data_IF_877507242984
#
_entry.id   IF_877507242984
#
_cell.length_a   1.000
_cell.length_b   1.000
_cell.length_c   1.000
_cell.angle_alpha   90.00
_cell.angle_beta   90.00
_cell.angle_gamma   90.00
#
_symmetry.space_group_name_H-M   'P 1'
#
loop_
_entity.id
_entity.type
_entity.pdbx_description
1 polymer ?
#
# COMPACT_ATOMS: atom_id res chain seq x y z
N UNK A 1 -10.73 -8.98 1.15
CA UNK A 1 -10.69 -7.53 1.53
C UNK A 1 -9.45 -7.33 0.44
N UNK A 2 -9.91 -6.66 -0.36
CA UNK A 2 -9.14 -6.12 -1.67
C UNK A 2 -8.76 -4.68 -1.32
N UNK A 3 -7.84 -4.38 -0.55
CA UNK A 3 -7.37 -2.93 -0.57
C UNK A 3 -6.44 -2.45 -1.67
N UNK A 4 -6.86 -1.50 -1.64
CA UNK A 4 -6.40 -0.36 -2.89
C UNK A 4 -4.62 0.45 -2.79
N UNK A 5 -4.28 0.10 -3.47
CA UNK A 5 -2.43 0.26 -3.24
C UNK A 5 -2.42 1.93 -3.00
N UNK A 6 -1.35 2.16 -2.31
CA UNK A 6 -1.29 3.96 -2.41
C UNK A 6 -0.74 4.31 -3.19
N UNK A 7 -0.94 5.27 -4.22
CA UNK A 7 0.05 5.84 -4.92
C UNK A 7 0.61 6.85 -4.10
N UNK A 8 2.28 6.82 -4.07
CA UNK A 8 2.70 7.34 -3.48
C UNK A 8 4.45 7.40 -4.44
N UNK A 9 4.36 8.94 -4.52
CA UNK A 9 5.48 9.29 -5.55
C UNK A 9 6.58 9.99 -4.53
N UNK A 10 8.20 9.62 -4.23
CA UNK A 10 9.17 10.24 -3.89
C UNK A 10 9.84 11.35 -5.04
N UNK A 11 9.90 12.36 -4.99
CA UNK A 11 11.28 13.42 -5.19
C UNK A 11 12.20 14.65 -4.67
N UNK A 12 12.23 14.63 -5.08
CA UNK A 12 13.54 15.51 -4.50
C UNK A 12 13.50 17.00 -5.00
N UNK A 13 13.62 18.27 -4.23
CA UNK A 13 13.25 19.55 -4.22
C UNK A 13 14.52 20.12 -3.91
N UNK A 14 15.34 21.21 -4.75
CA UNK A 14 16.54 22.38 -3.80
C UNK A 14 15.80 23.66 -3.90
N UNK A 15 15.08 24.05 -2.51
CA UNK A 15 14.77 24.89 -1.88
C UNK A 15 16.10 26.26 -2.09
N UNK A 16 17.23 25.98 -2.05
CA UNK A 16 18.33 26.76 -2.39
C UNK A 16 19.19 25.93 -2.88
N UNK A 17 20.36 27.03 -3.56
CA UNK A 17 21.51 26.29 -4.41
C UNK A 17 22.21 24.72 -3.34
N UNK A 18 22.18 23.62 -4.21
CA UNK A 18 23.04 23.28 -3.27
C UNK A 18 22.44 22.34 -2.07
N UNK A 19 21.27 22.62 -1.94
CA UNK A 19 20.37 21.90 -1.07
C UNK A 19 19.08 21.23 -1.17
N UNK A 20 19.23 19.94 -1.19
CA UNK A 20 18.40 18.93 -1.49
C UNK A 20 17.49 18.55 -0.15
N UNK A 21 16.06 18.17 -0.36
CA UNK A 21 15.49 17.60 -0.06
C UNK A 21 14.62 16.79 -0.64
N UNK A 22 14.17 15.54 0.15
CA UNK A 22 13.12 14.57 -0.31
C UNK A 22 11.88 15.16 0.01
N UNK A 23 10.89 14.57 -0.68
CA UNK A 23 9.87 14.93 -0.42
C UNK A 23 8.67 13.82 -0.97
N UNK A 24 7.40 13.28 0.02
CA UNK A 24 6.68 11.93 -0.66
C UNK A 24 5.61 13.04 -0.76
N UNK A 25 5.08 12.05 -2.03
CA UNK A 25 3.73 12.79 -2.20
C UNK A 25 2.36 11.44 -3.01
N UNK A 26 1.22 11.58 -1.94
CA UNK A 26 0.24 10.78 -2.24
C UNK A 26 -0.85 11.23 -3.30
N UNK A 27 -1.15 10.28 -4.32
CA UNK A 27 -1.98 10.65 -5.58
C UNK A 27 -3.41 10.44 -4.58
N UNK A 28 -4.57 11.22 -4.38
CA UNK A 28 -5.99 11.51 -4.07
C UNK A 28 -6.86 11.93 -5.70
N UNK A 29 -7.00 10.86 -6.42
CA UNK A 29 -7.99 10.99 -7.89
C UNK A 29 -6.80 11.57 -8.99
N UNK A 30 -6.97 12.77 -9.06
CA UNK A 30 -6.08 13.47 -10.42
C UNK A 30 -4.89 14.87 -9.52
N UNK A 31 -4.93 14.65 -7.68
CA UNK A 31 -4.34 15.67 -7.05
C UNK A 31 -3.60 14.70 -6.41
N UNK A 32 -2.23 15.20 -6.21
CA UNK A 32 -1.19 15.03 -5.53
C UNK A 32 -0.65 16.00 -4.22
N UNK A 33 -0.66 15.42 -2.80
CA UNK A 33 -0.38 16.33 -1.96
C UNK A 33 0.74 15.59 -1.19
N UNK A 34 1.59 16.65 -0.91
CA UNK A 34 2.91 16.10 0.05
C UNK A 34 2.04 15.58 1.44
N UNK A 35 3.00 14.12 1.95
CA UNK A 35 2.25 13.57 2.74
C UNK A 35 3.97 14.11 3.93
N UNK A 36 5.09 14.14 3.68
CA UNK A 36 6.35 14.11 4.04
C UNK A 36 7.51 14.49 3.64
N UNK A 37 8.29 14.99 4.11
CA UNK A 37 9.50 15.72 3.42
C UNK A 37 10.82 15.68 4.50
N UNK A 38 11.98 15.51 4.12
CA UNK A 38 12.80 15.98 5.16
C UNK A 38 13.22 17.24 6.10
N UNK A 39 13.57 16.50 7.28
CA UNK A 39 13.41 17.94 8.17
C UNK A 39 14.39 18.42 7.94
N UNK A 40 15.42 18.14 7.39
CA UNK A 40 16.75 19.29 7.09
C UNK A 40 17.17 18.57 5.50
N UNK A 41 17.66 19.60 4.84
CA UNK A 41 18.37 19.69 3.21
C UNK A 41 19.68 19.39 3.76
N UNK A 42 19.73 18.14 2.74
CA UNK A 42 21.62 17.79 2.02
C UNK A 42 21.96 18.01 1.62
N UNK A 43 23.34 18.05 1.62
CA UNK A 43 24.22 18.51 -0.01
C UNK A 43 24.02 17.82 -0.92
N UNK A 44 23.80 16.42 -1.35
CA UNK A 44 24.12 15.98 -1.93
C UNK A 44 22.30 15.43 -2.96
N UNK A 45 22.44 15.19 -4.30
CA UNK A 45 20.66 14.88 -4.76
C UNK A 45 21.14 13.84 -4.55
N UNK A 46 22.30 12.74 -4.63
CA UNK A 46 21.90 10.95 -4.28
C UNK A 46 21.65 10.67 -2.92
N UNK A 47 22.10 11.35 -1.79
CA UNK A 47 21.30 11.38 -0.45
C UNK A 47 20.16 11.43 -0.24
N UNK A 48 19.71 12.68 -0.43
CA UNK A 48 18.25 13.15 -0.63
C UNK A 48 17.37 11.81 -1.36
N UNK A 49 17.80 11.56 -2.89
CA UNK A 49 16.78 10.61 -3.15
C UNK A 49 16.98 9.31 -2.08
N UNK A 50 18.27 8.70 -1.84
CA UNK A 50 18.05 7.46 -1.02
C UNK A 50 17.64 7.29 0.20
N UNK A 51 17.86 8.63 1.05
CA UNK A 51 16.90 8.93 2.42
C UNK A 51 15.15 8.90 2.10
N UNK A 52 15.10 9.35 1.04
CA UNK A 52 13.33 9.63 0.31
C UNK A 52 13.20 8.15 -0.06
N UNK A 53 13.73 7.15 -0.37
CA UNK A 53 13.53 5.70 -0.36
C UNK A 53 13.14 4.73 0.90
N UNK A 54 14.26 5.06 1.78
CA UNK A 54 14.06 4.68 3.20
C UNK A 54 13.16 5.11 3.82
N UNK A 55 12.56 6.48 3.85
CA UNK A 55 11.27 6.98 4.32
C UNK A 55 10.09 6.66 3.55
N UNK A 56 9.98 6.23 2.58
CA UNK A 56 8.95 5.41 1.89
C UNK A 56 8.78 3.91 1.95
N UNK A 57 10.23 3.31 2.23
CA UNK A 57 10.06 1.86 2.91
C UNK A 57 9.46 1.69 4.51
N UNK A 58 9.96 2.76 4.94
CA UNK A 58 9.26 2.74 6.43
C UNK A 58 7.85 2.93 6.95
N UNK A 59 7.52 3.69 5.93
CA UNK A 59 5.61 4.11 5.87
C UNK A 59 4.84 2.17 5.63
N UNK A 60 5.93 1.25 5.19
CA UNK A 60 4.70 0.20 4.41
C UNK A 60 5.19 -1.47 5.65
N UNK A 61 4.44 -1.73 6.46
CA UNK A 61 4.61 -2.83 7.46
C UNK A 61 5.26 -3.84 6.63
N UNK A 62 4.60 -4.68 5.17
CA UNK A 62 5.18 -5.77 4.84
C UNK A 62 5.92 -4.73 2.98
N UNK A 63 7.08 -5.12 3.08
CA UNK A 63 7.34 -4.80 1.38
C UNK A 63 6.75 -5.46 0.22
N UNK A 64 6.43 -6.15 0.61
CA UNK A 64 6.34 -7.33 -0.65
C UNK A 64 4.65 -7.18 -1.04
N UNK A 65 4.11 -6.84 -0.05
CA UNK A 65 2.62 -5.95 -0.32
C UNK A 65 2.47 -4.43 -0.84
N UNK A 66 3.37 -3.51 -0.15
CA UNK A 66 3.61 -2.12 -0.38
C UNK A 66 2.25 -1.50 0.38
N UNK A 67 2.18 -0.62 0.29
CA UNK A 67 1.07 0.93 1.02
C UNK A 67 0.04 0.01 0.39
N UNK A 68 -1.28 0.07 1.86
CA UNK A 68 -1.90 -0.18 1.38
C UNK A 68 -3.23 1.15 2.05
N UNK A 69 -4.36 1.43 1.06
CA UNK A 69 -5.46 2.16 2.07
C UNK A 69 -5.96 0.94 3.02
N UNK A 70 -6.21 1.58 4.25
CA UNK A 70 -7.46 0.92 4.96
C UNK A 70 -8.66 1.21 4.38
N UNK A 71 -9.18 -0.32 4.24
CA UNK A 71 -10.55 -0.12 3.39
C UNK A 71 -11.21 0.21 5.20
N UNK A 72 -12.40 0.34 4.59
CA UNK A 72 -12.98 1.26 5.84
C UNK A 72 -13.87 -0.34 6.48
N UNK A 73 -13.22 -0.87 7.86
CA UNK A 73 -13.89 -1.84 8.49
C UNK A 73 -15.36 -1.21 8.69
N UNK A 74 -16.36 -1.57 8.10
CA UNK A 74 -18.07 -1.85 8.27
C UNK A 74 -17.94 -2.04 9.85
N UNK A 75 -18.18 -1.51 10.53
CA UNK A 75 -17.95 -1.89 12.31
C UNK A 75 -19.60 -3.07 11.72
N UNK A 76 -18.78 -4.08 12.97
CA UNK A 76 -19.60 -5.00 12.99
C UNK A 76 -20.38 -4.75 13.76
N UNK A 77 -21.57 -5.02 12.87
CA UNK A 77 -22.79 -5.57 13.36
C UNK A 77 -23.08 -6.25 14.55
N UNK A 78 -22.51 -6.66 16.09
CA UNK A 78 -22.90 -7.50 16.79
C UNK A 78 -24.56 -7.67 16.79
N UNK A 79 -24.89 -8.71 16.15
CA UNK A 79 -26.20 -9.12 15.74
C UNK A 79 -25.95 -10.20 16.69
N UNK A 80 -26.41 -10.11 18.07
CA UNK A 80 -26.34 -11.15 18.99
C UNK A 80 -27.65 -11.96 18.60
N UNK A 81 -27.24 -13.23 17.30
CA UNK A 81 -28.08 -14.00 17.30
C UNK A 81 -28.19 -15.09 17.82
N UNK A 82 -29.10 -16.12 18.14
CA UNK A 82 -29.13 -16.50 19.40
C UNK A 82 -28.94 -18.04 18.57
N UNK A 83 -27.82 -18.90 19.04
CA UNK A 83 -27.84 -20.24 18.80
C UNK A 83 -28.96 -20.94 19.34
N UNK A 84 -29.39 -22.10 18.13
CA UNK A 84 -29.26 -23.63 18.55
C UNK A 84 -29.07 -24.16 16.82
N UNK A 85 -28.94 -25.62 16.77
CA UNK A 85 -27.96 -26.22 15.65
C UNK A 85 -28.92 -27.55 15.16
N UNK A 86 -28.49 -27.43 13.83
CA UNK A 86 -29.06 -28.59 12.96
C UNK A 86 -28.31 -28.85 11.63
N UNK A 87 -27.05 -29.87 12.37
CA UNK A 87 -26.92 -30.91 11.30
C UNK A 87 -26.80 -30.74 10.01
N UNK A 88 -25.81 -31.46 9.52
CA UNK A 88 -24.71 -32.22 8.74
C UNK A 88 -24.70 -32.17 7.49
N UNK A 89 -23.24 -32.45 6.70
CA UNK A 89 -23.31 -33.16 5.76
C UNK A 89 -23.24 -32.29 4.16
N UNK A 90 -21.55 -33.10 3.54
CA UNK A 90 -21.49 -32.84 2.29
C UNK A 90 -20.82 -32.01 1.20
N UNK A 91 -19.46 -32.41 1.48
CA UNK A 91 -18.89 -32.37 0.21
C UNK A 91 -18.46 -31.66 -0.59
N UNK A 92 -17.51 -31.15 -1.38
CA UNK A 92 -16.81 -31.28 -2.71
C UNK A 92 -16.72 -29.95 -3.87
N UNK A 93 -15.86 -28.85 -4.07
CA UNK A 93 -15.48 -28.20 -5.02
C UNK A 93 -15.03 -28.82 -5.70
N UNK A 94 -15.05 -28.56 -7.33
CA UNK A 94 -14.40 -28.67 -8.32
C UNK A 94 -13.38 -27.91 -8.85
N UNK A 95 -12.65 -28.37 -9.11
CA UNK A 95 -11.48 -27.43 -9.58
C UNK A 95 -11.29 -27.34 -10.58
N UNK A 96 -11.53 -25.82 -11.42
CA UNK A 96 -11.27 -25.73 -12.49
C UNK A 96 -9.69 -25.40 -13.02
N UNK A 97 -9.37 -26.13 -14.19
CA UNK A 97 -8.07 -25.84 -14.69
C UNK A 97 -8.14 -25.15 -15.44
N UNK A 98 -6.73 -24.50 -15.45
CA UNK A 98 -6.24 -23.49 -16.08
C UNK A 98 -5.84 -23.88 -17.41
N UNK A 99 -6.37 -23.04 -18.48
CA UNK A 99 -5.77 -23.75 -19.90
C UNK A 99 -4.21 -22.79 -20.23
N UNK A 100 -3.61 -23.75 -19.67
CA UNK A 100 -2.47 -23.72 -21.22
C UNK A 100 -2.70 -25.20 -21.84
N UNK A 101 -2.51 -25.22 -22.75
CA UNK A 101 -2.50 -26.35 -23.49
C UNK A 101 -1.91 -26.78 -24.26
N UNK A 102 -1.26 -28.38 -24.04
CA UNK A 102 0.17 -28.70 -24.56
C UNK A 102 1.02 -28.42 -25.84
N UNK A 103 2.35 -27.90 -25.59
CA UNK A 103 3.31 -27.81 -26.26
C UNK A 103 3.26 -28.50 -27.00
N UNK A 104 3.14 -28.55 -28.49
CA UNK A 104 3.55 -28.95 -29.52
C UNK A 104 4.87 -28.47 -30.21
#
# INVERSE_FOLDING_TARGET
>A
MSSTLRPIAVHVEEPKPKQFRWVLLERAGARWSDIEKSNRPVRSYQRAMADGLLALQAMVDDLDVGPRRAEPTEESHVTTEVAQPAALAGASAPKRYFGFGPAR
#
